data_IF_241000494784
#
_entry.id   IF_241000494784
#
_cell.length_a   1.000
_cell.length_b   1.000
_cell.length_c   1.000
_cell.angle_alpha   90.00
_cell.angle_beta   90.00
_cell.angle_gamma   90.00
#
_symmetry.space_group_name_H-M   'P 1'
#
loop_
_entity.id
_entity.type
_entity.pdbx_description
1 polymer ?
#
# COMPACT_ATOMS: atom_id res chain seq x y z
N UNK A 1 -15.85 7.47 -76.20
CA UNK A 1 -14.54 8.46 -75.94
C UNK A 1 -15.09 9.63 -75.07
N UNK A 2 -14.71 9.60 -74.18
CA UNK A 2 -14.03 10.64 -72.93
C UNK A 2 -14.51 9.72 -71.38
N UNK A 3 -13.25 9.12 -70.68
CA UNK A 3 -13.43 8.88 -69.25
C UNK A 3 -13.44 10.23 -68.49
N UNK A 4 -14.19 10.21 -67.68
CA UNK A 4 -13.59 11.55 -66.84
C UNK A 4 -14.08 10.70 -65.06
N UNK A 5 -12.26 10.64 -65.09
CA UNK A 5 -11.97 10.13 -63.37
C UNK A 5 -13.19 11.15 -62.21
N UNK A 6 -14.26 10.36 -61.93
CA UNK A 6 -14.47 11.30 -60.79
C UNK A 6 -13.47 11.16 -59.40
N UNK A 7 -12.48 11.69 -59.31
CA UNK A 7 -11.59 11.95 -58.17
C UNK A 7 -12.60 12.29 -56.64
N UNK A 8 -12.93 10.86 -56.11
CA UNK A 8 -13.38 10.83 -55.05
C UNK A 8 -12.44 11.35 -53.65
N UNK A 9 -12.10 12.46 -53.77
CA UNK A 9 -11.71 13.24 -51.92
C UNK A 9 -11.95 12.14 -50.95
N UNK A 10 -11.98 10.87 -50.72
CA UNK A 10 -11.53 10.37 -49.58
C UNK A 10 -10.69 11.17 -48.48
N UNK A 11 -11.11 12.05 -47.78
CA UNK A 11 -11.55 12.86 -46.54
C UNK A 11 -11.61 11.82 -45.86
N UNK A 12 -10.21 11.36 -45.55
CA UNK A 12 -9.98 10.80 -44.11
C UNK A 12 -10.04 11.56 -43.15
N UNK A 13 -11.40 12.09 -42.51
CA UNK A 13 -11.21 12.41 -41.72
C UNK A 13 -10.57 11.71 -40.15
N UNK A 14 -9.16 11.91 -40.64
CA UNK A 14 -8.61 11.74 -38.88
C UNK A 14 -9.29 12.10 -37.54
N UNK A 15 -10.61 11.82 -37.66
CA UNK A 15 -11.41 12.24 -36.30
C UNK A 15 -10.04 11.28 -35.18
N UNK A 16 -9.10 12.39 -34.63
CA UNK A 16 -8.62 12.01 -33.46
C UNK A 16 -9.75 11.90 -32.76
N UNK A 17 -9.98 10.31 -32.20
CA UNK A 17 -10.69 10.08 -31.11
C UNK A 17 -9.56 10.51 -30.05
N UNK A 18 -9.56 11.67 -29.55
CA UNK A 18 -9.61 11.95 -28.13
C UNK A 18 -10.39 11.04 -27.12
N UNK A 19 -10.08 10.13 -27.08
CA UNK A 19 -10.42 8.76 -25.96
C UNK A 19 -9.52 9.84 -25.31
N UNK A 20 -10.48 10.14 -23.95
CA UNK A 20 -9.73 10.61 -22.75
C UNK A 20 -8.83 9.51 -22.09
N UNK A 21 -8.08 8.77 -22.76
CA UNK A 21 -7.39 8.01 -22.03
C UNK A 21 -6.33 8.86 -20.59
N UNK A 22 -6.68 7.72 -19.78
CA UNK A 22 -5.51 7.96 -18.96
C UNK A 22 -3.96 8.62 -19.64
N UNK A 23 -3.54 9.83 -19.25
CA UNK A 23 -2.11 10.13 -19.85
C UNK A 23 -1.22 9.31 -19.53
N UNK A 24 -0.59 9.04 -21.00
CA UNK A 24 0.87 8.06 -19.94
C UNK A 24 1.71 8.75 -19.45
N UNK A 25 2.19 8.26 -18.69
CA UNK A 25 3.58 8.90 -17.99
C UNK A 25 4.41 9.77 -18.26
N UNK A 26 4.98 9.31 -19.87
CA UNK A 26 5.52 10.08 -20.37
C UNK A 26 5.07 12.03 -20.70
N UNK A 27 3.98 12.08 -20.80
CA UNK A 27 3.17 12.99 -20.80
C UNK A 27 2.27 13.97 -19.49
N UNK A 28 3.15 13.46 -18.74
CA UNK A 28 2.87 14.01 -17.38
C UNK A 28 4.16 14.87 -17.00
N UNK A 29 3.86 15.87 -16.76
CA UNK A 29 5.13 16.99 -16.76
C UNK A 29 5.97 16.91 -15.32
N UNK A 30 7.50 16.80 -15.23
CA UNK A 30 8.20 16.50 -14.16
C UNK A 30 8.08 16.42 -12.62
N UNK A 31 7.36 17.83 -12.76
CA UNK A 31 7.16 18.73 -11.49
C UNK A 31 5.90 18.02 -10.63
N UNK A 32 5.07 16.90 -11.59
CA UNK A 32 4.24 16.03 -10.91
C UNK A 32 4.38 14.82 -10.11
N UNK A 33 5.78 14.50 -10.94
CA UNK A 33 6.08 13.13 -10.70
C UNK A 33 7.24 13.53 -9.32
N UNK A 34 6.96 11.97 -8.32
CA UNK A 34 7.99 12.10 -7.41
C UNK A 34 9.22 12.06 -7.55
N UNK A 35 10.49 11.73 -6.90
CA UNK A 35 11.86 12.29 -7.11
C UNK A 35 12.09 10.96 -6.07
N UNK A 36 12.74 9.78 -6.48
CA UNK A 36 13.08 8.72 -5.63
C UNK A 36 14.64 9.13 -5.72
N UNK A 37 15.45 10.17 -6.82
CA UNK A 37 16.57 10.19 -6.22
C UNK A 37 17.17 10.14 -4.33
N UNK A 38 16.16 10.66 -3.77
CA UNK A 38 16.66 10.75 -2.62
C UNK A 38 16.94 9.67 -1.65
N UNK A 39 16.58 8.68 -2.09
CA UNK A 39 16.62 7.05 -2.00
C UNK A 39 17.77 6.48 -2.36
N UNK A 40 17.71 6.32 -4.10
CA UNK A 40 19.13 6.10 -4.85
C UNK A 40 18.89 6.53 -6.21
N UNK A 41 19.94 7.10 -6.32
CA UNK A 41 20.25 7.85 -7.46
C UNK A 41 19.91 7.50 -9.10
N UNK A 42 20.01 5.65 -8.50
CA UNK A 42 20.11 4.90 -10.01
C UNK A 42 19.66 3.75 -9.77
N UNK A 43 19.25 2.92 -10.57
CA UNK A 43 19.45 1.34 -10.32
C UNK A 43 20.70 0.83 -10.16
N UNK A 44 21.55 1.25 -10.69
CA UNK A 44 22.99 0.42 -10.45
C UNK A 44 23.43 0.86 -8.55
N UNK A 45 22.92 2.15 -8.54
CA UNK A 45 23.50 2.40 -6.98
C UNK A 45 22.51 1.47 -6.22
N UNK A 46 21.56 1.38 -6.68
CA UNK A 46 20.75 0.44 -6.01
C UNK A 46 20.84 -0.95 -5.62
N UNK A 47 21.57 -1.79 -7.11
CA UNK A 47 22.34 -2.88 -6.87
C UNK A 47 23.44 -2.73 -6.02
N UNK A 48 24.42 -1.98 -5.74
CA UNK A 48 25.51 -1.92 -5.53
C UNK A 48 25.02 -2.00 -3.86
N UNK A 49 24.26 -0.67 -3.27
CA UNK A 49 23.76 -1.33 -1.92
C UNK A 49 22.91 -2.80 -1.76
N UNK A 50 22.52 -2.95 -2.49
CA UNK A 50 21.95 -4.59 -1.98
C UNK A 50 23.03 -5.31 -2.47
N UNK A 51 24.16 -5.18 -2.95
CA UNK A 51 25.41 -6.44 -3.13
C UNK A 51 26.31 -6.19 -2.01
N UNK A 52 26.35 -5.03 -1.08
CA UNK A 52 26.82 -4.57 0.10
C UNK A 52 26.18 -4.78 1.27
N UNK A 53 24.54 -4.99 1.16
CA UNK A 53 24.38 -5.54 2.27
C UNK A 53 24.30 -7.28 2.15
N UNK A 54 24.03 -7.64 1.05
CA UNK A 54 24.14 -9.14 0.43
C UNK A 54 25.59 -9.57 1.56
N UNK A 55 26.24 -9.43 1.20
CA UNK A 55 28.40 -10.11 1.74
C UNK A 55 28.39 -9.37 3.53
N UNK A 56 27.02 -8.72 3.64
CA UNK A 56 27.07 -8.64 5.15
C UNK A 56 26.00 -9.98 6.31
N UNK A 57 25.26 -10.42 5.59
CA UNK A 57 23.87 -10.98 6.08
C UNK A 57 24.53 -12.39 6.44
N UNK A 58 25.62 -12.90 6.57
CA UNK A 58 26.27 -14.07 7.32
C UNK A 58 26.71 -13.50 8.32
N UNK A 59 26.81 -12.53 8.46
CA UNK A 59 27.84 -11.88 10.00
C UNK A 59 26.59 -11.59 11.34
N UNK A 60 25.82 -12.71 11.11
CA UNK A 60 24.09 -12.52 12.17
C UNK A 60 24.68 -13.97 12.71
N UNK A 61 25.31 -15.11 12.22
CA UNK A 61 25.53 -16.18 12.79
C UNK A 61 26.34 -16.23 13.76
N UNK A 62 27.76 -14.62 14.11
CA UNK A 62 28.39 -14.34 14.78
C UNK A 62 27.81 -14.05 16.64
N UNK A 63 26.31 -13.66 15.98
CA UNK A 63 25.70 -13.47 17.65
C UNK A 63 25.23 -14.85 18.16
N UNK A 64 25.29 -15.70 17.57
CA UNK A 64 24.58 -16.87 17.70
C UNK A 64 25.07 -17.52 19.28
N UNK A 65 24.29 -18.07 20.34
CA UNK A 65 25.00 -18.63 21.57
C UNK A 65 25.88 -17.54 22.44
N UNK A 66 24.97 -16.34 21.72
CA UNK A 66 25.56 -15.02 22.81
C UNK A 66 24.95 -13.98 23.43
N UNK A 67 23.92 -13.98 23.23
CA UNK A 67 22.35 -12.76 23.42
C UNK A 67 22.20 -12.59 24.83
N UNK A 68 22.12 -13.82 25.59
CA UNK A 68 21.82 -13.94 27.03
C UNK A 68 23.61 -13.68 27.86
N UNK A 69 24.67 -13.47 27.55
CA UNK A 69 25.99 -13.38 27.88
C UNK A 69 26.12 -12.14 28.11
N UNK A 70 25.70 -11.21 27.89
CA UNK A 70 25.95 -9.88 28.24
C UNK A 70 25.39 -8.90 27.55
N UNK A 71 24.78 -7.39 28.22
CA UNK A 71 24.17 -6.35 27.48
C UNK A 71 25.49 -6.42 26.28
N UNK A 72 26.38 -6.07 26.62
CA UNK A 72 26.90 -5.32 24.97
C UNK A 72 27.13 -6.98 23.60
N UNK A 73 26.62 -8.21 24.37
CA UNK A 73 26.90 -8.84 23.18
C UNK A 73 25.16 -8.76 22.41
N UNK A 74 24.38 -8.42 23.55
CA UNK A 74 22.71 -8.17 23.03
C UNK A 74 22.94 -7.08 22.57
N UNK A 75 23.67 -6.13 22.56
CA UNK A 75 23.27 -4.65 21.74
C UNK A 75 23.95 -5.14 20.46
N UNK A 76 24.87 -5.44 20.44
CA UNK A 76 25.72 -5.42 19.26
C UNK A 76 24.84 -6.14 18.32
N UNK A 77 24.03 -7.22 18.32
CA UNK A 77 23.10 -7.70 17.81
C UNK A 77 21.76 -7.24 16.94
N UNK A 78 21.09 -6.58 18.05
CA UNK A 78 20.32 -5.54 17.87
C UNK A 78 20.52 -4.53 17.27
N UNK A 79 21.84 -3.54 17.57
CA UNK A 79 22.39 -2.65 16.49
C UNK A 79 22.51 -3.04 14.74
N UNK A 80 22.80 -4.30 14.88
CA UNK A 80 23.66 -4.74 13.31
C UNK A 80 22.05 -5.09 12.94
N UNK A 81 21.24 -5.64 13.34
CA UNK A 81 19.74 -6.10 13.12
C UNK A 81 18.98 -4.76 12.51
N UNK A 82 19.20 -3.76 13.20
CA UNK A 82 18.65 -2.67 13.08
C UNK A 82 19.07 -1.77 11.49
N UNK A 83 20.78 -1.69 11.45
CA UNK A 83 21.52 -1.14 10.59
C UNK A 83 20.75 -2.04 9.03
N UNK A 84 20.33 -3.21 9.23
CA UNK A 84 19.93 -3.99 8.26
C UNK A 84 19.08 -3.86 7.58
N UNK A 85 18.11 -3.48 8.71
CA UNK A 85 16.77 -3.30 8.56
C UNK A 85 16.61 -1.82 7.86
N UNK A 86 17.21 -1.28 7.97
CA UNK A 86 17.45 1.00 7.75
C UNK A 86 17.98 0.70 5.99
N UNK A 87 18.60 -0.04 5.82
CA UNK A 87 19.22 -0.25 4.67
C UNK A 87 18.04 -1.40 3.73
N UNK A 88 17.79 -2.65 4.32
CA UNK A 88 16.67 -3.08 3.69
C UNK A 88 15.34 -2.38 3.48
N UNK A 89 14.37 -1.74 4.55
CA UNK A 89 13.66 -0.40 3.86
C UNK A 89 13.69 0.32 2.71
N UNK A 90 14.98 1.08 2.74
CA UNK A 90 15.66 1.76 1.82
C UNK A 90 15.53 1.19 0.37
N UNK A 91 15.95 -0.15 0.16
CA UNK A 91 15.80 -0.82 -0.68
C UNK A 91 14.13 -1.21 -1.52
N UNK A 92 13.48 -1.71 -0.80
CA UNK A 92 12.20 -1.99 -0.93
C UNK A 92 11.75 -1.07 -1.14
N UNK A 93 11.56 -0.24 -0.24
CA UNK A 93 10.96 1.45 -0.94
C UNK A 93 11.19 2.20 -2.36
N UNK A 94 12.51 1.92 -2.90
CA UNK A 94 13.03 2.29 -3.98
C UNK A 94 12.34 1.49 -5.03
N UNK A 95 12.63 -0.21 -4.53
CA UNK A 95 11.87 -0.91 -6.03
C UNK A 95 10.43 -1.04 -5.94
N UNK A 96 9.80 -1.11 -4.62
CA UNK A 96 8.43 -1.03 -4.61
C UNK A 96 7.64 0.17 -5.44
N UNK A 97 8.24 1.59 -4.64
CA UNK A 97 7.80 2.78 -4.92
C UNK A 97 8.07 2.57 -7.17
N UNK A 98 8.82 1.95 -7.63
CA UNK A 98 9.05 2.55 -9.04
C UNK A 98 8.33 1.17 -9.44
N UNK A 99 8.20 0.12 -8.99
CA UNK A 99 7.08 -0.56 -9.44
C UNK A 99 5.86 -0.20 -9.51
N UNK A 100 5.06 0.69 -8.64
CA UNK A 100 4.03 1.50 -8.23
C UNK A 100 3.55 1.98 -9.06
N UNK A 101 4.94 2.67 -10.19
CA UNK A 101 4.29 3.69 -11.00
C UNK A 101 3.83 3.03 -12.39
N UNK A 102 4.59 1.68 -12.52
CA UNK A 102 3.45 0.86 -13.43
C UNK A 102 4.69 -0.71 -12.88
N UNK A 103 2.91 -1.23 -12.48
CA UNK A 103 3.23 -2.62 -12.21
C UNK A 103 2.99 -3.53 -12.87
N UNK A 104 3.18 -3.26 -14.63
CA UNK A 104 3.22 -3.79 -15.49
C UNK A 104 5.33 -4.38 -15.69
N UNK A 105 6.06 -3.05 -15.33
CA UNK A 105 7.09 -3.60 -15.30
C UNK A 105 8.01 -4.34 -14.27
N UNK A 106 8.46 -5.61 -15.62
CA UNK A 106 8.87 -6.50 -14.87
C UNK A 106 10.43 -6.57 -13.95
N UNK A 107 10.87 -5.17 -14.14
CA UNK A 107 12.14 -5.28 -14.04
C UNK A 107 12.23 -4.79 -12.30
N UNK A 108 11.22 -3.88 -11.85
CA UNK A 108 11.10 -3.42 -10.54
C UNK A 108 9.91 -4.73 -9.69
N UNK A 109 9.35 -5.31 -10.15
CA UNK A 109 8.86 -6.60 -9.81
C UNK A 109 10.11 -7.77 -9.41
N UNK A 110 10.83 -7.51 -10.62
CA UNK A 110 12.10 -8.92 -10.34
C UNK A 110 12.95 -8.17 -9.20
N UNK A 111 12.99 -7.00 -8.98
CA UNK A 111 14.28 -6.23 -8.07
C UNK A 111 13.47 -6.57 -6.53
N UNK A 112 12.33 -6.74 -6.17
CA UNK A 112 11.23 -6.61 -5.38
C UNK A 112 11.55 -8.22 -4.86
N UNK A 113 11.13 -9.30 -5.93
CA UNK A 113 11.54 -10.38 -5.90
C UNK A 113 12.83 -10.77 -5.57
N UNK A 114 13.52 -10.67 -5.79
CA UNK A 114 14.87 -10.31 -5.26
C UNK A 114 15.80 -9.99 -4.07
N UNK A 115 15.01 -8.81 -3.29
CA UNK A 115 15.00 -8.43 -2.34
C UNK A 115 14.09 -9.62 -1.04
N UNK A 116 12.80 -10.15 -1.76
CA UNK A 116 11.80 -11.00 -0.97
C UNK A 116 12.70 -12.08 -0.80
N UNK A 117 13.22 -12.47 -1.88
CA UNK A 117 13.91 -14.05 -1.37
C UNK A 117 15.25 -13.79 -0.55
N UNK A 118 16.47 -13.08 -1.03
CA UNK A 118 17.23 -12.66 0.11
C UNK A 118 16.75 -11.93 1.62
N UNK A 119 15.91 -11.41 2.13
CA UNK A 119 15.71 -11.22 3.20
C UNK A 119 14.71 -12.34 4.22
N UNK A 120 14.03 -13.13 3.47
CA UNK A 120 13.38 -14.52 3.99
C UNK A 120 14.54 -15.61 4.25
N UNK A 121 15.79 -15.51 3.05
CA UNK A 121 16.91 -16.56 3.55
C UNK A 121 17.55 -15.98 5.36
N UNK A 122 17.51 -14.78 4.52
CA UNK A 122 18.11 -13.80 6.07
C UNK A 122 17.19 -14.76 7.16
N UNK A 123 15.90 -13.79 7.35
CA UNK A 123 15.35 -14.25 8.17
C UNK A 123 15.31 -16.12 9.16
N UNK A 124 15.33 -16.93 7.53
CA UNK A 124 16.04 -17.64 8.65
C UNK A 124 16.95 -18.39 8.79
N UNK A 125 17.89 -17.45 8.77
CA UNK A 125 18.80 -17.40 9.76
C UNK A 125 19.43 -16.62 10.71
N UNK A 126 18.37 -15.32 11.08
CA UNK A 126 18.43 -14.17 12.43
C UNK A 126 16.91 -15.55 12.97
N UNK A 127 16.54 -16.37 12.66
CA UNK A 127 15.37 -17.26 13.44
C UNK A 127 15.91 -17.21 14.86
N UNK A 128 17.21 -17.15 15.20
CA UNK A 128 17.73 -17.99 16.62
C UNK A 128 17.24 -16.53 17.49
N UNK A 129 17.42 -15.31 17.11
CA UNK A 129 17.27 -14.59 18.36
C UNK A 129 16.26 -14.29 18.97
N UNK A 130 15.21 -14.80 18.62
CA UNK A 130 13.82 -14.34 19.63
C UNK A 130 14.31 -15.73 20.82
N UNK A 131 13.98 -17.03 19.74
CA UNK A 131 14.33 -17.99 21.46
C UNK A 131 14.90 -17.89 21.82
N UNK A 132 16.59 -17.49 21.58
CA UNK A 132 17.63 -17.20 22.57
C UNK A 132 17.40 -16.49 23.34
N UNK A 133 17.20 -15.46 23.33
CA UNK A 133 17.09 -14.25 24.16
C UNK A 133 16.10 -14.72 24.87
N UNK A 134 15.04 -15.33 25.03
CA UNK A 134 13.81 -16.17 25.72
C UNK A 134 14.28 -17.23 26.89
N UNK A 135 15.33 -17.34 26.12
CA UNK A 135 16.14 -18.46 27.27
C UNK A 135 16.40 -18.15 28.30
N UNK A 136 16.88 -16.20 28.47
CA UNK A 136 16.67 -15.96 29.69
C UNK A 136 15.58 -15.23 30.68
N UNK A 137 15.86 -15.04 31.78
CA UNK A 137 14.26 -14.64 32.58
C UNK A 137 14.37 -12.86 31.95
N UNK A 138 13.02 -12.56 31.94
CA UNK A 138 13.10 -10.79 32.16
C UNK A 138 14.17 -10.22 32.54
N UNK A 139 13.82 -10.56 34.27
CA UNK A 139 14.96 -10.03 34.94
C UNK A 139 16.32 -9.53 34.84
N UNK A 140 16.88 -10.39 33.78
CA UNK A 140 18.30 -10.34 33.27
C UNK A 140 18.19 -9.76 32.11
N UNK A 141 17.34 -9.30 31.36
CA UNK A 141 17.13 -8.31 30.25
C UNK A 141 17.33 -7.15 30.61
N UNK A 142 16.15 -6.85 31.61
CA UNK A 142 16.31 -5.47 31.81
C UNK A 142 17.41 -5.39 32.93
N UNK A 143 18.49 -6.12 33.35
CA UNK A 143 18.80 -5.88 34.06
C UNK A 143 20.17 -5.65 32.99
N UNK A 144 20.44 -6.01 32.02
CA UNK A 144 21.46 -5.58 30.55
C UNK A 144 20.93 -4.19 30.54
N UNK A 145 19.15 -4.08 29.97
CA UNK A 145 19.03 -2.15 29.55
C UNK A 145 19.32 -1.72 30.69
N UNK A 146 19.26 -1.36 32.31
CA UNK A 146 19.85 -1.45 33.37
C UNK A 146 21.67 -0.20 32.92
N UNK A 147 22.11 -1.42 32.74
CA UNK A 147 23.70 -1.70 32.67
C UNK A 147 24.01 -0.78 31.60
N UNK A 148 23.32 -0.77 30.16
CA UNK A 148 23.78 -0.58 28.88
C UNK A 148 22.71 0.57 28.45
N UNK A 149 23.16 1.84 28.61
CA UNK A 149 21.92 2.74 27.85
C UNK A 149 21.47 2.72 26.90
N UNK A 150 22.53 1.93 26.02
CA UNK A 150 22.16 1.86 24.38
C UNK A 150 21.08 0.81 24.10
N UNK A 151 20.65 0.54 24.95
CA UNK A 151 19.34 -0.54 24.79
C UNK A 151 18.23 -0.54 25.12
N UNK A 152 17.97 1.04 25.77
CA UNK A 152 16.82 1.83 25.85
C UNK A 152 15.89 1.82 24.73
N UNK A 153 16.37 2.14 23.71
CA UNK A 153 15.67 2.41 22.18
C UNK A 153 14.62 0.88 21.96
N UNK A 154 15.53 -0.40 22.52
CA UNK A 154 14.78 -1.35 22.35
C UNK A 154 14.10 -2.52 23.30
N UNK A 155 13.94 -1.29 24.50
CA UNK A 155 13.06 -1.75 25.55
C UNK A 155 11.85 -2.31 24.81
N UNK A 156 10.98 -1.58 24.53
CA UNK A 156 9.70 -1.81 24.08
C UNK A 156 9.04 -3.14 23.12
N UNK A 157 10.45 -3.16 22.34
CA UNK A 157 10.99 -4.64 21.78
C UNK A 157 10.79 -5.66 22.76
N UNK A 158 11.89 -5.52 22.99
CA UNK A 158 12.46 -6.63 24.33
C UNK A 158 11.08 -7.25 25.43
N UNK A 159 9.92 -6.24 25.47
CA UNK A 159 9.00 -6.45 26.33
C UNK A 159 8.10 -7.07 25.56
N UNK A 160 7.79 -6.04 24.76
CA UNK A 160 6.65 -7.44 23.34
C UNK A 160 7.13 -8.99 23.07
N UNK A 161 8.32 -8.86 22.65
CA UNK A 161 9.13 -10.21 22.64
C UNK A 161 8.70 -11.30 24.27
N UNK A 162 9.07 -10.56 25.20
CA UNK A 162 8.97 -11.33 26.34
C UNK A 162 7.02 -11.65 26.42
N UNK A 163 6.57 -10.75 25.80
CA UNK A 163 4.87 -10.69 26.37
C UNK A 163 4.65 -11.93 25.26
N UNK A 164 5.00 -11.63 24.32
CA UNK A 164 4.10 -13.02 23.24
C UNK A 164 5.20 -14.16 23.28
N UNK A 165 6.02 -14.29 24.52
CA UNK A 165 6.81 -15.93 24.52
C UNK A 165 5.79 -17.08 23.82
N UNK A 166 4.76 -17.30 24.62
CA UNK A 166 3.92 -17.94 24.43
C UNK A 166 3.71 -18.25 23.12
N UNK A 167 4.20 -17.39 21.94
CA UNK A 167 3.83 -17.81 20.40
C UNK A 167 5.18 -17.47 19.66
N UNK A 168 6.31 -17.54 20.31
CA UNK A 168 7.36 -17.61 19.78
C UNK A 168 7.71 -19.37 19.92
N UNK A 169 8.12 -19.17 18.28
CA UNK A 169 8.63 -20.93 18.36
C UNK A 169 10.15 -21.54 18.67
N UNK A 170 10.08 -22.59 18.57
CA UNK A 170 11.58 -23.35 18.60
C UNK A 170 12.15 -22.43 17.40
N UNK A 171 13.78 -22.46 17.57
CA UNK A 171 14.71 -21.91 16.43
C UNK A 171 14.00 -22.76 14.97
N UNK A 172 13.89 -24.05 15.16
CA UNK A 172 14.03 -24.84 13.95
C UNK A 172 12.33 -24.30 13.13
N UNK A 173 10.99 -24.29 13.85
CA UNK A 173 10.06 -23.90 13.15
C UNK A 173 10.15 -22.35 13.41
N UNK A 174 10.58 -21.44 13.91
CA UNK A 174 10.88 -20.25 13.42
C UNK A 174 11.62 -20.10 12.17
N UNK A 175 12.56 -20.56 11.56
CA UNK A 175 13.24 -20.79 10.38
C UNK A 175 12.07 -20.98 9.52
N UNK A 176 11.47 -22.67 9.52
CA UNK A 176 10.17 -22.93 8.55
C UNK A 176 9.12 -21.47 8.27
N UNK A 177 8.85 -21.04 9.19
CA UNK A 177 7.97 -19.45 9.31
C UNK A 177 8.43 -18.38 8.60
N UNK A 178 9.89 -18.26 8.54
CA UNK A 178 10.74 -17.61 8.04
C UNK A 178 10.97 -17.86 6.63
N UNK A 179 10.93 -19.24 6.05
CA UNK A 179 10.47 -19.51 4.83
C UNK A 179 9.95 -19.54 4.21
N UNK A 180 8.19 -19.74 4.85
CA UNK A 180 6.87 -19.63 4.46
C UNK A 180 6.29 -18.31 4.06
N UNK A 181 7.30 -17.51 4.66
CA UNK A 181 7.24 -15.69 3.52
C UNK A 181 7.26 -15.99 1.95
N UNK A 182 8.02 -16.43 1.41
CA UNK A 182 7.97 -16.85 0.08
C UNK A 182 6.60 -17.23 -0.78
N UNK A 183 6.34 -18.11 -0.17
CA UNK A 183 5.21 -18.38 -0.41
C UNK A 183 3.65 -17.61 -0.32
N UNK A 184 3.59 -17.12 1.24
CA UNK A 184 2.89 -16.24 1.83
C UNK A 184 2.34 -15.17 0.84
N UNK A 185 3.39 -14.53 0.13
CA UNK A 185 2.85 -13.29 -0.39
C UNK A 185 2.21 -13.23 -1.49
N UNK A 186 2.19 -14.39 -2.13
CA UNK A 186 1.42 -14.65 -3.55
C UNK A 186 0.45 -14.32 -4.02
N UNK A 187 -0.61 -14.59 -3.40
CA UNK A 187 -2.14 -14.08 -3.19
C UNK A 187 -2.45 -13.01 -3.69
N UNK A 188 -1.04 -11.93 -2.33
CA UNK A 188 -1.67 -10.42 -2.54
C UNK A 188 -0.53 -10.38 -3.86
N UNK A 189 0.09 -10.41 -4.16
CA UNK A 189 0.91 -10.01 -5.80
C UNK A 189 0.23 -10.24 -6.81
N UNK A 190 -0.61 -11.73 -6.81
CA UNK A 190 -1.37 -11.52 -7.46
C UNK A 190 -2.91 -10.17 -7.93
N UNK A 191 -3.17 -10.59 -6.86
CA UNK A 191 -4.22 -9.40 -6.68
C UNK A 191 -4.06 -8.78 -7.35
N UNK A 192 -2.56 -7.84 -7.28
CA UNK A 192 -2.12 -6.61 -7.31
C UNK A 192 -1.89 -6.07 -8.62
N UNK A 193 -1.20 -7.30 -9.21
CA UNK A 193 -0.88 -7.45 -10.46
C UNK A 193 -2.30 -8.09 -11.49
N UNK A 194 -3.49 -8.45 -11.11
CA UNK A 194 -4.16 -8.46 -12.02
C UNK A 194 -5.53 -7.27 -12.02
N UNK A 195 -5.04 -6.77 -10.94
CA UNK A 195 -6.82 -5.55 -10.60
C UNK A 195 -6.04 -3.96 -11.31
N UNK A 196 -4.38 -3.86 -11.42
CA UNK A 196 -4.21 -2.92 -11.69
C UNK A 196 -3.66 -3.09 -12.90
N UNK A 197 -3.63 -4.20 -13.70
CA UNK A 197 -2.14 -3.81 -15.04
C UNK A 197 -3.50 -4.72 -16.23
N UNK A 198 -3.83 -6.11 -15.49
CA UNK A 198 -4.42 -7.15 -16.16
C UNK A 198 -5.80 -7.14 -16.59
N UNK A 199 -6.40 -7.34 -15.73
CA UNK A 199 -7.72 -6.82 -16.01
C UNK A 199 -8.59 -5.92 -17.31
N UNK A 200 -9.25 -6.51 -17.82
CA UNK A 200 -9.56 -4.99 -18.46
C UNK A 200 -10.64 -4.16 -17.71
N UNK A 201 -10.55 -3.39 -18.70
CA UNK A 201 -11.25 -1.47 -18.11
C UNK A 201 -12.45 -2.06 -19.09
N UNK A 202 -13.94 -1.57 -18.64
CA UNK A 202 -14.88 -1.93 -19.53
C UNK A 202 -14.94 -0.46 -19.61
N UNK A 203 -15.57 0.07 -21.20
CA UNK A 203 -15.62 1.02 -21.60
C UNK A 203 -17.07 1.05 -21.64
N UNK A 204 -17.12 2.46 -22.01
CA UNK A 204 -19.14 2.86 -21.34
C UNK A 204 -18.74 4.05 -22.27
N UNK A 205 -20.11 4.54 -23.15
CA UNK A 205 -20.43 5.44 -23.41
C UNK A 205 -21.67 6.61 -22.84
N UNK A 206 -20.93 7.75 -22.25
CA UNK A 206 -22.30 8.26 -21.25
C UNK A 206 -23.19 9.03 -22.05
N UNK A 207 -24.03 9.82 -21.25
CA UNK A 207 -25.20 10.59 -21.77
C UNK A 207 -24.96 12.03 -22.84
N UNK A 208 -24.02 12.41 -22.65
CA UNK A 208 -23.13 13.06 -23.14
C UNK A 208 -22.09 13.18 -24.52
N UNK A 209 -22.42 11.71 -24.88
CA UNK A 209 -21.97 10.86 -26.18
C UNK A 209 -20.19 10.30 -25.68
N UNK A 210 -19.45 10.54 -24.53
CA UNK A 210 -18.21 10.54 -24.34
C UNK A 210 -18.02 9.00 -23.22
N UNK A 211 -17.11 8.46 -24.64
CA UNK A 211 -16.16 7.23 -24.21
C UNK A 211 -15.56 6.87 -23.24
N UNK A 212 -15.80 6.24 -22.26
CA UNK A 212 -14.65 6.37 -21.28
C UNK A 212 -14.69 4.93 -20.52
N UNK A 213 -12.96 4.64 -20.12
CA UNK A 213 -12.33 3.53 -20.07
C UNK A 213 -12.84 3.38 -18.42
N UNK A 214 -13.37 2.11 -17.54
CA UNK A 214 -13.65 2.14 -16.24
C UNK A 214 -12.62 1.45 -15.39
N UNK A 215 -11.33 1.78 -15.09
CA UNK A 215 -10.05 1.32 -14.40
C UNK A 215 -11.12 1.56 -13.20
N UNK A 216 -10.33 1.28 -11.78
CA UNK A 216 -10.92 1.71 -10.41
C UNK A 216 -10.84 3.32 -10.00
N UNK A 217 -10.09 4.06 -10.21
CA UNK A 217 -10.04 5.12 -10.33
C UNK A 217 -10.76 6.01 -11.05
N UNK A 218 -11.05 5.73 -12.40
CA UNK A 218 -11.90 6.48 -13.44
C UNK A 218 -13.19 5.93 -12.94
N UNK A 219 -13.67 4.51 -12.71
CA UNK A 219 -14.74 4.19 -11.28
C UNK A 219 -14.76 5.20 -10.06
N UNK A 220 -14.13 5.44 -9.53
CA UNK A 220 -13.79 6.33 -8.24
C UNK A 220 -14.39 7.96 -9.32
N UNK A 221 -14.33 7.80 -9.89
CA UNK A 221 -14.80 9.10 -10.69
C UNK A 221 -16.29 9.86 -11.14
N UNK A 222 -16.01 8.56 -11.95
CA UNK A 222 -17.67 8.94 -13.08
C UNK A 222 -18.95 8.24 -12.23
N UNK A 223 -18.59 7.63 -11.01
CA UNK A 223 -19.45 7.20 -9.77
C UNK A 223 -20.29 8.65 -9.48
N UNK A 224 -19.53 9.50 -9.27
CA UNK A 224 -19.86 10.99 -8.71
C UNK A 224 -20.27 11.94 -9.45
N UNK A 225 -20.78 11.56 -11.03
CA UNK A 225 -21.71 11.85 -11.60
C UNK A 225 -23.48 12.50 -11.36
N UNK A 226 -23.41 14.00 -11.50
CA UNK A 226 -24.98 14.39 -11.29
C UNK A 226 -26.39 13.44 -12.11
N UNK A 227 -25.73 13.06 -13.25
CA UNK A 227 -26.69 12.45 -13.80
C UNK A 227 -26.92 10.70 -13.58
N UNK A 228 -28.14 10.09 -13.21
CA UNK A 228 -28.38 9.03 -12.42
C UNK A 228 -27.62 7.56 -13.60
N UNK A 229 -28.37 8.22 -14.77
CA UNK A 229 -28.72 7.56 -15.49
C UNK A 229 -26.88 7.22 -16.00
N UNK A 230 -26.15 8.24 -16.76
CA UNK A 230 -24.70 8.10 -16.56
C UNK A 230 -24.09 7.03 -15.34
N UNK A 231 -24.17 7.32 -13.87
CA UNK A 231 -23.99 6.73 -12.71
C UNK A 231 -24.25 5.30 -12.93
N UNK A 232 -25.55 4.73 -13.03
CA UNK A 232 -26.02 3.35 -13.57
C UNK A 232 -25.37 3.12 -14.42
N UNK A 233 -24.93 3.10 -16.07
CA UNK A 233 -24.22 2.66 -16.81
C UNK A 233 -22.86 2.66 -16.46
N UNK A 234 -22.09 2.94 -15.77
CA UNK A 234 -20.99 3.20 -14.89
C UNK A 234 -21.25 2.11 -14.05
N UNK A 235 -22.07 1.90 -13.13
CA UNK A 235 -22.31 1.39 -11.71
C UNK A 235 -22.07 -0.46 -12.83
N UNK A 236 -23.18 -0.24 -13.25
CA UNK A 236 -23.44 -2.11 -14.35
C UNK A 236 -22.65 -2.40 -15.08
N UNK A 237 -21.42 -1.87 -15.57
CA UNK A 237 -20.66 -2.27 -16.11
C UNK A 237 -19.38 -2.27 -15.47
N UNK A 238 -18.90 -1.56 -14.66
CA UNK A 238 -17.74 -2.09 -13.91
C UNK A 238 -18.18 -2.97 -12.63
N UNK A 239 -19.19 -3.81 -12.19
CA UNK A 239 -19.76 -4.54 -11.22
C UNK A 239 -19.72 -5.69 -11.97
N UNK A 240 -20.18 -5.44 -13.29
CA UNK A 240 -20.10 -7.19 -14.32
C UNK A 240 -19.18 -7.54 -14.91
N UNK A 241 -17.86 -6.27 -14.84
CA UNK A 241 -16.76 -6.76 -14.95
C UNK A 241 -15.95 -7.37 -14.06
N UNK A 242 -16.23 -6.98 -12.67
CA UNK A 242 -15.66 -7.99 -11.47
C UNK A 242 -16.29 -9.43 -11.18
N UNK A 243 -17.65 -9.14 -12.21
CA UNK A 243 -18.07 -10.22 -11.63
C UNK A 243 -17.87 -11.63 -13.12
N UNK A 244 -17.15 -11.32 -13.65
CA UNK A 244 -16.79 -12.52 -14.39
C UNK A 244 -15.71 -12.64 -14.50
N UNK A 245 -14.82 -12.41 -13.32
CA UNK A 245 -13.35 -12.63 -12.22
C UNK A 245 -13.88 -12.78 -11.06
N UNK A 246 -15.26 -13.40 -10.70
CA UNK A 246 -15.04 -13.62 -8.93
C UNK A 246 -14.43 -14.68 -8.57
N UNK A 247 -14.31 -15.51 -9.36
CA UNK A 247 -14.21 -17.13 -8.84
C UNK A 247 -12.29 -16.42 -8.47
N UNK A 248 -11.76 -16.05 -9.33
CA UNK A 248 -10.48 -15.67 -9.56
C UNK A 248 -9.99 -14.82 -8.28
N UNK A 249 -10.50 -13.55 -8.06
CA UNK A 249 -10.77 -12.64 -6.67
C UNK A 249 -11.18 -13.79 -5.59
N UNK A 250 -12.06 -15.06 -5.82
CA UNK A 250 -11.98 -15.88 -4.41
C UNK A 250 -11.02 -16.57 -4.25
N UNK A 251 -10.59 -17.35 -4.89
CA UNK A 251 -9.02 -18.13 -4.78
C UNK A 251 -7.75 -17.06 -4.35
N UNK A 252 -7.97 -15.61 -4.82
CA UNK A 252 -6.54 -14.82 -4.02
C UNK A 252 -7.02 -14.28 -2.44
N UNK A 253 -8.39 -14.36 -2.23
CA UNK A 253 -8.81 -14.24 -0.87
C UNK A 253 -8.74 -15.21 -0.15
N UNK A 254 -9.62 -16.46 -0.99
CA UNK A 254 -8.72 -17.63 0.08
C UNK A 254 -7.44 -17.90 0.45
N UNK A 255 -7.22 -18.05 -0.78
CA UNK A 255 -5.35 -17.69 -0.44
C UNK A 255 -4.66 -17.04 0.93
N UNK A 256 -5.60 -15.74 1.01
CA UNK A 256 -4.88 -14.90 2.15
C UNK A 256 -5.33 -15.29 3.17
N UNK A 257 -6.39 -15.77 3.57
CA UNK A 257 -7.52 -16.15 4.14
C UNK A 257 -6.38 -17.43 5.31
N UNK A 258 -5.99 -18.28 4.59
CA UNK A 258 -5.25 -19.63 4.31
C UNK A 258 -3.85 -19.51 5.45
N UNK A 259 -3.35 -18.08 4.42
CA UNK A 259 -1.85 -17.88 5.03
C UNK A 259 -2.15 -17.12 6.93
N UNK A 260 -2.89 -16.52 6.89
CA UNK A 260 -3.57 -16.25 7.91
C UNK A 260 -4.05 -16.70 9.08
N UNK A 261 -4.62 -18.03 8.98
CA UNK A 261 -5.02 -19.44 9.43
C UNK A 261 -3.90 -20.01 10.14
N UNK A 262 -3.14 -20.33 8.98
CA UNK A 262 -1.88 -21.03 9.18
C UNK A 262 -0.90 -20.02 9.98
N UNK A 263 -0.56 -18.85 9.86
CA UNK A 263 0.49 -18.47 10.94
C UNK A 263 -0.78 -18.58 12.28
N UNK A 264 -1.76 -17.96 12.17
CA UNK A 264 -2.08 -17.70 13.58
C UNK A 264 -2.35 -19.71 14.42
N UNK A 265 -2.50 -20.87 13.41
CA UNK A 265 -2.22 -22.15 14.14
C UNK A 265 -0.95 -22.41 14.60
N UNK A 266 -0.17 -22.22 13.52
CA UNK A 266 1.35 -22.19 13.78
C UNK A 266 1.84 -21.64 14.91
N UNK A 267 1.53 -20.60 15.23
CA UNK A 267 1.76 -20.05 16.63
C UNK A 267 1.05 -19.97 17.87
N UNK A 268 0.06 -20.81 17.83
CA UNK A 268 -0.86 -21.15 18.94
C UNK A 268 -1.40 -20.31 19.31
N UNK A 269 -1.83 -19.27 18.43
CA UNK A 269 -3.39 -18.51 18.76
C UNK A 269 -4.61 -19.40 18.22
N UNK A 270 -5.43 -18.06 19.29
CA UNK A 270 -7.16 -18.43 19.75
C UNK A 270 -7.61 -18.49 18.15
N UNK A 271 -7.40 -17.43 17.38
CA UNK A 271 -8.03 -17.15 16.21
C UNK A 271 -6.91 -16.13 15.24
N UNK A 272 -7.18 -15.95 13.33
CA UNK A 272 -6.54 -14.78 13.58
C UNK A 272 -6.73 -13.53 13.77
N UNK A 273 -8.06 -13.45 14.36
CA UNK A 273 -8.07 -12.35 14.67
C UNK A 273 -7.44 -12.19 16.25
N UNK A 274 -7.14 -12.68 17.06
CA UNK A 274 -6.00 -12.55 17.85
C UNK A 274 -4.40 -12.57 17.76
N UNK A 275 -4.42 -13.18 16.86
CA UNK A 275 -2.86 -13.30 15.84
C UNK A 275 -2.77 -12.04 15.28
N UNK A 276 -3.91 -11.28 14.43
CA UNK A 276 -3.36 -9.78 14.16
C UNK A 276 -3.50 -9.05 15.24
N UNK A 277 -4.38 -8.89 16.22
CA UNK A 277 -4.39 -7.87 17.34
C UNK A 277 -3.23 -7.85 18.39
N UNK A 278 -2.80 -9.16 18.62
CA UNK A 278 -1.67 -9.66 19.93
C UNK A 278 -0.70 -8.54 19.78
N UNK A 279 -0.03 -8.89 18.39
CA UNK A 279 1.14 -8.32 18.70
C UNK A 279 1.34 -6.60 18.70
N UNK A 280 0.16 -5.65 18.80
CA UNK A 280 -0.41 -4.71 19.07
C UNK A 280 -0.67 -4.38 20.69
N UNK A 281 -0.50 -5.37 21.21
CA UNK A 281 -1.01 -5.71 22.68
C UNK A 281 -2.64 -5.15 22.82
N UNK A 282 -3.47 -5.51 21.72
CA UNK A 282 -4.79 -4.93 21.81
C UNK A 282 -5.65 -5.93 21.97
N UNK A 283 -6.88 -6.07 23.19
CA UNK A 283 -7.60 -7.28 23.43
C UNK A 283 -8.18 -7.51 22.51
N UNK A 284 -8.98 -8.64 21.77
CA UNK A 284 -10.13 -9.60 21.11
C UNK A 284 -11.50 -8.26 21.71
N UNK A 285 -11.77 -8.14 22.70
CA UNK A 285 -13.01 -7.55 23.25
C UNK A 285 -12.93 -6.06 22.75
N UNK A 286 -11.91 -5.09 22.05
CA UNK A 286 -11.56 -4.05 21.37
C UNK A 286 -12.18 -4.03 20.37
N UNK A 287 -11.97 -5.28 19.39
CA UNK A 287 -12.63 -5.27 18.05
C UNK A 287 -14.03 -5.98 18.54
N UNK A 288 -14.78 -6.70 19.30
CA UNK A 288 -15.96 -6.54 19.45
C UNK A 288 -16.69 -5.55 19.83
N UNK A 289 -16.51 -4.71 21.31
CA UNK A 289 -17.28 -3.90 21.08
C UNK A 289 -17.09 -2.05 20.23
N UNK A 290 -16.28 -2.58 19.08
CA UNK A 290 -16.19 -1.76 17.89
C UNK A 290 -17.43 -2.18 16.87
N UNK A 291 -17.45 -3.42 16.81
CA UNK A 291 -18.52 -3.73 16.29
C UNK A 291 -19.77 -3.85 16.76
N UNK A 292 -19.87 -3.70 17.91
CA UNK A 292 -20.99 -3.80 18.55
C UNK A 292 -21.38 -2.58 18.88
N UNK A 293 -20.85 -1.04 18.88
CA UNK A 293 -20.89 0.35 19.49
C UNK A 293 -21.31 0.85 17.49
N UNK A 294 -20.54 0.00 16.79
CA UNK A 294 -21.23 0.55 15.05
C UNK A 294 -22.54 -0.01 15.20
N UNK A 295 -22.97 -1.65 15.17
CA UNK A 295 -24.20 -2.04 15.04
C UNK A 295 -24.88 -0.58 15.83
N UNK A 296 -25.06 -0.52 16.99
CA UNK A 296 -25.88 -0.29 18.00
C UNK A 296 -26.36 1.12 17.65
N UNK A 297 -25.58 2.25 16.73
CA UNK A 297 -25.49 3.15 16.49
C UNK A 297 -26.12 3.73 15.02
N UNK A 298 -26.32 2.73 13.99
CA UNK A 298 -26.87 2.71 12.61
C UNK A 298 -27.49 3.56 12.49
N UNK A 299 -28.53 3.95 13.47
CA UNK A 299 -30.04 4.23 13.31
C UNK A 299 -29.60 5.66 12.85
N UNK A 300 -28.69 6.61 13.63
CA UNK A 300 -28.04 7.80 12.86
C UNK A 300 -27.35 7.57 11.41
N UNK A 301 -26.80 6.96 10.93
CA UNK A 301 -26.18 6.49 9.89
C UNK A 301 -27.93 6.10 8.76
N UNK A 302 -28.38 5.21 8.93
CA UNK A 302 -30.10 5.33 8.46
C UNK A 302 -30.77 6.89 8.03
N UNK A 303 -31.00 7.46 9.06
CA UNK A 303 -31.62 8.64 9.00
C UNK A 303 -30.75 9.67 8.69
N UNK A 304 -29.39 9.36 7.84
CA UNK A 304 -28.95 9.98 6.85
C UNK A 304 -28.71 9.54 5.36
N UNK A 305 -29.06 8.74 5.20
CA UNK A 305 -29.56 7.76 4.13
C UNK A 305 -30.97 8.27 3.76
N UNK A 306 -31.80 8.35 4.93
CA UNK A 306 -33.28 8.83 4.57
C UNK A 306 -33.22 10.22 4.19
N UNK A 307 -32.38 11.19 4.89
CA UNK A 307 -32.30 12.64 4.34
C UNK A 307 -31.64 12.74 2.97
N UNK A 308 -30.77 12.04 2.64
CA UNK A 308 -29.74 11.60 1.19
C UNK A 308 -30.50 11.32 0.25
N UNK A 309 -31.26 10.28 0.66
CA UNK A 309 -32.87 9.95 -0.75
C UNK A 309 -33.71 11.11 -0.64
N UNK A 310 -34.40 11.75 0.31
CA UNK A 310 -35.37 12.78 0.08
C UNK A 310 -34.59 14.03 -0.44
N UNK A 311 -33.33 14.21 -0.61
CA UNK A 311 -32.75 15.56 -0.95
C UNK A 311 -32.26 15.26 -2.63
N UNK A 312 -32.51 13.95 -3.03
CA UNK A 312 -31.78 13.63 -4.40
C UNK A 312 -33.28 13.59 -5.17
N UNK A 313 -34.13 13.72 -4.69
CA UNK A 313 -35.64 13.03 -5.03
C UNK A 313 -35.89 11.91 -5.63
N UNK A 314 -34.85 10.72 -5.04
CA UNK A 314 -35.30 9.37 -5.58
C UNK A 314 -36.25 8.86 -4.81
N UNK A 315 -37.10 7.89 -5.35
CA UNK A 315 -37.90 6.53 -4.48
C UNK A 315 -37.45 5.76 -3.93
N UNK A 316 -35.97 5.25 -4.45
CA UNK A 316 -35.19 4.24 -3.82
C UNK A 316 -33.99 4.50 -3.92
N UNK A 317 -32.82 4.51 -2.50
CA UNK A 317 -31.61 5.36 -2.69
C UNK A 317 -31.09 3.88 -2.89
N UNK A 318 -30.20 3.75 -4.25
CA UNK A 318 -29.28 2.75 -4.77
C UNK A 318 -27.48 2.98 -4.19
N UNK A 319 -26.88 1.65 -4.20
CA UNK A 319 -25.53 1.68 -3.97
C UNK A 319 -24.68 2.77 -4.95
N UNK A 320 -25.09 3.22 -5.94
CA UNK A 320 -24.82 4.07 -7.25
C UNK A 320 -25.49 5.36 -6.76
N UNK A 321 -26.15 5.38 -5.54
CA UNK A 321 -26.56 7.02 -5.49
C UNK A 321 -25.93 7.01 -4.46
N UNK A 322 -24.99 6.66 -3.40
CA UNK A 322 -24.17 6.86 -2.48
C UNK A 322 -22.87 7.94 -2.14
N UNK A 323 -22.44 7.94 -3.68
CA UNK A 323 -21.49 8.55 -3.92
C UNK A 323 -22.05 10.11 -4.92
N UNK A 324 -23.48 10.47 -5.63
CA UNK A 324 -23.36 11.06 -5.79
C UNK A 324 -23.68 12.58 -4.95
N UNK A 325 -23.32 13.87 -5.27
CA UNK A 325 -23.56 15.18 -5.12
C UNK A 325 -25.06 15.39 -4.81
N UNK A 326 -25.52 16.08 -3.48
CA UNK A 326 -27.04 16.13 -2.89
C UNK A 326 -27.06 17.91 -3.37
N UNK A 327 -26.31 18.32 -3.17
CA UNK A 327 -26.23 20.16 -3.57
C UNK A 327 -26.03 20.06 -5.12
N UNK A 328 -27.18 20.66 -5.22
CA UNK A 328 -26.86 21.22 -6.82
C UNK A 328 -26.26 22.24 -7.39
N UNK A 329 -25.72 22.59 -8.31
CA UNK A 329 -25.23 23.39 -8.91
C UNK A 329 -24.01 24.16 -8.26
N UNK A 330 -23.07 23.24 -7.10
CA UNK A 330 -21.42 23.19 -6.46
C UNK A 330 -20.95 22.31 -7.40
N UNK A 331 -20.12 22.54 -8.54
CA UNK A 331 -19.17 22.05 -9.44
C UNK A 331 -17.84 22.24 -8.97
N UNK A 332 -17.10 22.57 -7.64
CA UNK A 332 -15.83 22.60 -7.57
C UNK A 332 -14.79 21.90 -7.97
N UNK A 333 -14.36 22.49 -9.11
CA UNK A 333 -13.10 21.55 -9.69
C UNK A 333 -11.70 22.61 -9.43
N UNK A 334 -10.77 21.64 -9.46
CA UNK A 334 -9.54 22.08 -8.63
C UNK A 334 -8.52 22.14 -9.91
N UNK A 335 -7.06 22.36 -10.10
CA UNK A 335 -5.97 21.92 -10.62
C UNK A 335 -5.53 21.73 -9.52
N UNK A 336 -4.53 20.49 -9.58
CA UNK A 336 -3.46 20.17 -8.36
C UNK A 336 -2.63 21.53 -7.78
N UNK A 337 -2.23 22.63 -8.63
CA UNK A 337 -1.64 23.71 -8.41
C UNK A 337 -2.62 24.54 -7.54
N UNK A 338 -3.60 24.73 -7.84
CA UNK A 338 -4.82 25.50 -7.18
C UNK A 338 -4.90 24.53 -5.53
N UNK A 339 -5.49 23.27 -5.70
CA UNK A 339 -5.02 22.65 -4.46
C UNK A 339 -4.02 22.72 -3.43
N UNK A 340 -2.96 22.74 -3.87
CA UNK A 340 -1.74 23.15 -3.02
C UNK A 340 -1.70 24.12 -2.45
N UNK A 341 -1.79 25.45 -3.28
CA UNK A 341 -2.17 26.58 -2.29
C UNK A 341 -3.29 26.63 -1.63
N UNK A 342 -4.96 26.29 -1.74
CA UNK A 342 -5.58 25.72 -0.79
C UNK A 342 -5.05 25.15 0.69
N UNK A 343 -4.32 23.98 0.45
CA UNK A 343 -3.64 23.44 1.69
C UNK A 343 -3.09 23.97 2.11
N UNK A 344 -1.95 24.87 1.90
CA UNK A 344 -0.85 25.59 2.45
C UNK A 344 -1.65 26.43 3.06
N UNK A 345 -2.44 27.45 2.78
CA UNK A 345 -3.52 27.96 3.54
C UNK A 345 -4.32 27.12 5.01
N UNK A 346 -4.74 26.14 4.34
CA UNK A 346 -5.24 25.48 5.70
C UNK A 346 -4.80 24.99 6.51
N UNK A 347 -3.20 24.78 6.47
CA UNK A 347 -2.78 23.98 7.17
C UNK A 347 -1.67 24.94 8.00
N UNK A 348 -2.13 26.83 7.84
CA UNK A 348 -1.28 27.84 8.68
C UNK A 348 -1.58 27.50 10.38
N UNK A 349 -2.53 27.20 10.91
CA UNK A 349 -2.93 26.65 12.37
C UNK A 349 -1.82 25.96 12.90
N UNK A 350 -1.01 25.18 12.11
CA UNK A 350 -0.06 24.30 12.46
C UNK A 350 1.32 24.82 12.63
N UNK A 351 1.16 25.86 12.07
CA UNK A 351 2.52 26.63 12.21
C UNK A 351 3.49 26.93 10.77
N UNK A 352 3.99 27.92 11.04
CA UNK A 352 5.07 28.07 9.98
C UNK A 352 5.80 27.35 9.51
N UNK A 353 6.63 26.30 10.00
CA UNK A 353 7.72 25.37 9.91
C UNK A 353 6.83 24.15 9.20
N UNK A 354 5.73 23.66 9.84
CA UNK A 354 5.06 22.70 9.51
C UNK A 354 4.78 23.34 7.83
N UNK A 355 3.99 24.12 7.57
CA UNK A 355 3.69 25.21 6.29
C UNK A 355 5.22 24.66 5.59
N UNK A 356 6.13 25.19 5.59
CA UNK A 356 7.07 25.04 5.31
C UNK A 356 7.77 23.80 4.80
N UNK A 357 7.41 23.07 5.50
CA UNK A 357 7.86 21.34 5.62
C UNK A 357 6.84 20.98 4.46
N UNK A 358 5.91 20.91 4.32
CA UNK A 358 4.50 20.64 3.46
C UNK A 358 5.00 21.32 1.91
N UNK A 359 4.93 22.74 1.86
CA UNK A 359 5.96 23.39 0.70
C UNK A 359 6.81 22.68 0.12
N UNK A 360 7.89 22.36 0.62
CA UNK A 360 9.12 21.44 0.73
C UNK A 360 8.35 20.61 -0.11
N UNK A 361 7.97 19.81 0.42
CA UNK A 361 7.43 18.30 -0.19
C UNK A 361 6.86 18.54 -1.44
N UNK A 362 5.85 19.62 -2.16
CA UNK A 362 5.42 20.00 -3.08
C UNK A 362 6.64 20.41 -4.59
N UNK A 363 7.57 21.39 -3.53
CA UNK A 363 8.45 21.91 -4.34
C UNK A 363 9.37 20.84 -4.44
N UNK A 364 10.30 19.75 -3.68
CA UNK A 364 10.98 18.80 -3.77
C UNK A 364 10.38 17.85 -4.71
N UNK A 365 9.46 17.46 -5.06
CA UNK A 365 8.86 16.28 -5.99
C UNK A 365 8.46 14.79 -4.81
N UNK A 366 8.28 15.43 -3.79
CA UNK A 366 8.18 14.12 -2.89
C UNK A 366 6.30 13.14 -2.91
N UNK A 367 5.23 13.90 -4.18
CA UNK A 367 4.24 13.20 -4.59
C UNK A 367 4.03 13.36 -6.08
N UNK A 368 3.76 12.04 -6.11
CA UNK A 368 3.52 11.58 -7.70
C UNK A 368 2.10 11.48 -7.61
N UNK A 369 1.74 12.67 -8.62
CA UNK A 369 0.05 13.42 -8.18
C UNK A 369 -1.07 12.31 -9.40
N UNK A 370 -0.90 12.33 -10.60
CA UNK A 370 -1.65 11.78 -11.52
C UNK A 370 -1.78 10.47 -11.73
N UNK A 371 -3.14 9.84 -12.07
CA UNK A 371 -3.08 8.43 -12.36
C UNK A 371 -2.47 8.35 -14.11
N UNK A 372 -1.99 7.32 -14.26
CA UNK A 372 -1.02 6.70 -15.35
C UNK A 372 -1.66 5.19 -15.79
N UNK A 373 -1.56 4.38 -17.09
CA UNK A 373 -1.90 3.36 -17.00
C UNK A 373 -0.51 2.12 -16.58
N UNK A 374 -1.45 1.50 -15.48
CA UNK A 374 -0.60 0.22 -14.84
C UNK A 374 -0.32 0.98 -13.69
N UNK A 375 -0.35 2.51 -13.20
CA UNK A 375 0.03 2.86 -11.78
C UNK A 375 -0.82 1.97 -11.11
N UNK A 376 -0.30 1.96 -9.83
CA UNK A 376 -1.24 1.34 -8.55
C UNK A 376 -2.40 2.07 -7.60
N UNK A 377 -3.67 1.40 -8.42
CA UNK A 377 -4.59 2.30 -7.97
C UNK A 377 -4.66 2.85 -6.14
N UNK A 378 -5.46 3.91 -6.24
CA UNK A 378 -5.57 4.40 -4.94
C UNK A 378 -4.60 5.57 -4.10
N UNK A 379 -4.68 5.73 -3.36
CA UNK A 379 -3.56 6.86 -2.64
C UNK A 379 -2.69 6.41 -1.10
N UNK A 380 -1.64 6.54 -1.14
CA UNK A 380 -0.72 6.04 0.12
C UNK A 380 0.19 7.65 0.31
N UNK A 381 0.76 7.11 1.70
CA UNK A 381 1.71 8.11 2.54
C UNK A 381 2.92 6.83 2.80
N UNK A 382 3.65 7.00 2.42
CA UNK A 382 5.05 6.03 2.67
C UNK A 382 6.28 6.69 3.75
N UNK A 383 6.25 6.72 4.75
CA UNK A 383 7.22 7.09 5.52
C UNK A 383 7.90 6.55 6.31
N UNK A 384 8.63 5.20 5.83
CA UNK A 384 8.98 3.81 6.33
C UNK A 384 10.37 4.69 6.98
N UNK A 385 10.80 5.36 5.54
CA UNK A 385 12.49 5.32 5.64
C UNK A 385 12.91 6.61 6.97
N UNK A 386 13.49 5.81 7.43
CA UNK A 386 14.19 6.19 8.90
C UNK A 386 14.91 7.49 8.59
N UNK A 387 15.48 7.50 7.72
CA UNK A 387 16.47 8.78 7.44
C UNK A 387 16.27 9.95 6.26
N UNK A 388 15.05 10.17 6.34
CA UNK A 388 14.65 10.50 4.85
C UNK A 388 13.31 10.99 5.38
N UNK A 389 13.03 11.44 3.89
CA UNK A 389 11.01 12.08 3.59
C UNK A 389 10.32 10.77 3.51
N UNK A 390 8.92 11.32 4.18
CA UNK A 390 8.07 10.52 3.09
C UNK A 390 7.39 10.20 1.71
N UNK A 391 7.29 10.07 0.69
CA UNK A 391 6.95 10.27 -0.74
C UNK A 391 5.21 9.89 -0.41
N UNK A 392 4.18 10.75 -1.10
CA UNK A 392 3.23 10.27 -1.57
C UNK A 392 2.55 9.98 -3.08
N UNK A 393 1.99 8.93 -3.43
CA UNK A 393 1.21 8.35 -4.44
C UNK A 393 -0.24 8.57 -4.23
N UNK A 394 -0.17 9.84 -5.30
CA UNK A 394 -2.16 9.92 -5.58
C UNK A 394 -2.23 9.26 -6.84
N UNK A 395 -3.81 9.55 -7.17
CA UNK A 395 -4.37 9.11 -8.50
C UNK A 395 -5.43 10.25 -8.80
#
# INVERSE_FOLDING_TARGET
>A
MTFRLSLMFIVCSLLTINAFSQKSRNEVADKYKWDLSGIYKSDTDWRTAKDAISSKLNEIDKFRGTLTKSAANLLKCLEFNSDLNKEATRLFLYAGMNSDLDTRDMKYTGMKQELQQMFSDFGAKAAFIQPEILTADWSVIDGFIKSEPRLEPYRMGLDNLFRTKKHTLSEQEERIMALSGMIAGVPGSVYNTFSNAEMPAPEVTLSDGKKVSLTGTMYGKYRTLPDRADRKIVFEAFYSNLEKFKASYGEMLYGNVQKDMFQAKARHYESSLESALYPNNIPVGVYHSLVDNVNKNLAAFHRYLQIKKRMMGVDTLKYLDLYAPVVKDVDLKYTYDEATKIVLEALKPLGSDYVATVKKAIDQRWIDVFPTPGKQSGAYSNGSLYDGHPYILLN
#
